data_IF_572190235171
#
_entry.id   IF_572190235171
#
_cell.length_a   1.000
_cell.length_b   1.000
_cell.length_c   1.000
_cell.angle_alpha   90.00
_cell.angle_beta   90.00
_cell.angle_gamma   90.00
#
_symmetry.space_group_name_H-M   'P 1'
#
loop_
_entity.id
_entity.type
_entity.pdbx_description
1 polymer ?
#
# COMPACT_ATOMS: atom_id res chain seq x y z
N UNK A 1 -40.22 9.71 -18.73
CA UNK A 1 -39.43 10.35 -16.82
C UNK A 1 -38.35 9.38 -16.29
N UNK A 2 -37.35 10.00 -16.38
CA UNK A 2 -36.41 9.43 -15.73
C UNK A 2 -36.19 9.47 -14.35
N UNK A 3 -36.35 8.72 -13.20
CA UNK A 3 -36.00 9.38 -11.35
C UNK A 3 -34.72 9.44 -11.60
N UNK A 4 -34.33 9.88 -10.82
CA UNK A 4 -32.72 9.84 -10.26
C UNK A 4 -33.06 9.07 -9.38
N UNK A 5 -32.65 7.78 -9.21
CA UNK A 5 -32.75 7.12 -7.77
C UNK A 5 -31.53 7.62 -6.99
N UNK A 6 -31.80 8.48 -5.60
CA UNK A 6 -31.29 9.09 -5.02
C UNK A 6 -30.19 7.82 -3.82
N UNK A 7 -28.69 7.70 -4.04
CA UNK A 7 -28.07 6.40 -3.29
C UNK A 7 -28.52 7.08 -2.17
N UNK A 8 -28.68 5.46 -1.22
CA UNK A 8 -29.38 5.27 -0.08
C UNK A 8 -27.84 5.59 0.56
N UNK A 9 -28.51 6.38 2.10
CA UNK A 9 -27.16 6.67 2.96
C UNK A 9 -26.02 6.13 3.22
N UNK A 10 -26.26 3.87 3.08
CA UNK A 10 -25.08 3.26 2.89
C UNK A 10 -24.18 3.24 1.74
N UNK A 11 -24.48 3.68 0.94
CA UNK A 11 -24.16 3.72 -1.01
C UNK A 11 -23.30 4.94 -0.84
N UNK A 12 -23.67 6.08 -0.15
CA UNK A 12 -22.99 7.05 0.23
C UNK A 12 -21.57 7.00 0.75
N UNK A 13 -21.85 6.38 2.12
CA UNK A 13 -20.63 6.24 3.07
C UNK A 13 -19.64 4.73 2.22
N UNK A 14 -19.99 4.17 1.62
CA UNK A 14 -19.35 3.05 0.93
C UNK A 14 -18.55 3.90 0.20
N UNK A 15 -19.24 5.02 -0.92
CA UNK A 15 -18.52 5.31 -1.75
C UNK A 15 -17.63 6.72 -1.30
N UNK A 16 -17.62 7.05 -0.38
CA UNK A 16 -16.73 8.02 0.38
C UNK A 16 -15.43 7.53 1.00
N UNK A 17 -16.11 6.36 1.85
CA UNK A 17 -14.83 5.61 2.59
C UNK A 17 -14.54 4.53 1.31
N UNK A 18 -14.57 4.41 0.46
CA UNK A 18 -13.70 3.52 -0.35
C UNK A 18 -13.18 3.97 -2.02
N UNK A 19 -13.61 4.96 -2.21
CA UNK A 19 -13.41 6.20 -2.99
C UNK A 19 -12.39 6.64 -2.95
N UNK A 20 -12.24 7.17 -1.96
CA UNK A 20 -10.71 7.46 -1.19
C UNK A 20 -9.45 6.46 -1.40
N UNK A 21 -9.61 5.00 -1.31
CA UNK A 21 -8.45 4.29 -1.46
C UNK A 21 -8.61 3.39 -3.14
N UNK A 22 -8.98 4.25 -3.94
CA UNK A 22 -8.92 3.85 -5.40
C UNK A 22 -9.60 2.99 -6.00
N UNK A 23 -11.23 3.79 -6.38
CA UNK A 23 -11.86 2.91 -7.32
C UNK A 23 -12.07 1.05 -7.31
N UNK A 24 -12.35 0.92 -5.97
CA UNK A 24 -13.14 -0.64 -5.92
C UNK A 24 -14.65 -0.13 -6.22
N UNK A 25 -15.14 -0.18 -7.50
CA UNK A 25 -16.53 0.49 -7.46
C UNK A 25 -17.66 -0.66 -7.81
N UNK A 26 -17.14 -2.13 -7.21
CA UNK A 26 -17.87 -3.17 -7.19
C UNK A 26 -17.53 -4.12 -5.88
N UNK A 27 -17.87 -3.34 -4.97
CA UNK A 27 -18.08 -4.09 -3.24
C UNK A 27 -19.05 -5.24 -3.90
N UNK A 28 -18.49 -6.57 -4.38
CA UNK A 28 -19.27 -7.73 -4.42
C UNK A 28 -20.65 -8.11 -3.93
N UNK A 29 -21.45 -8.85 -3.71
CA UNK A 29 -22.99 -8.75 -3.55
C UNK A 29 -23.41 -9.48 -2.65
N UNK A 30 -22.51 -10.07 -1.45
CA UNK A 30 -22.28 -10.40 -0.18
C UNK A 30 -22.64 -9.45 0.89
N UNK A 31 -23.62 -8.48 1.10
CA UNK A 31 -23.96 -7.55 2.60
C UNK A 31 -23.73 -8.52 3.15
N UNK A 32 -24.74 -9.52 3.12
CA UNK A 32 -24.98 -10.57 4.51
C UNK A 32 -23.16 -11.09 5.22
N UNK A 33 -22.26 -10.69 5.09
CA UNK A 33 -20.95 -11.18 4.99
C UNK A 33 -20.28 -10.21 5.51
N UNK A 34 -20.60 -8.81 5.46
CA UNK A 34 -20.35 -7.60 6.12
C UNK A 34 -21.38 -7.39 7.61
N UNK A 35 -21.97 -8.02 7.90
CA UNK A 35 -22.68 -7.51 9.04
C UNK A 35 -22.17 -8.34 10.24
N UNK A 36 -21.09 -9.45 9.57
CA UNK A 36 -20.06 -9.55 10.50
C UNK A 36 -18.84 -8.62 11.08
N UNK A 37 -18.65 -8.51 12.08
CA UNK A 37 -17.44 -7.60 12.73
C UNK A 37 -16.14 -7.77 12.30
N UNK A 38 -16.16 -9.03 12.24
CA UNK A 38 -14.49 -9.56 12.12
C UNK A 38 -14.58 -9.88 10.58
N UNK A 39 -15.38 -9.78 9.44
CA UNK A 39 -15.10 -9.41 8.34
C UNK A 39 -14.71 -8.23 7.61
N UNK A 40 -15.34 -7.16 8.11
CA UNK A 40 -15.30 -6.10 7.95
C UNK A 40 -13.93 -5.31 8.44
N UNK A 41 -13.56 -6.09 9.37
CA UNK A 41 -12.08 -6.22 10.39
C UNK A 41 -10.98 -6.39 9.45
N UNK A 42 -10.91 -7.31 9.08
CA UNK A 42 -10.46 -8.04 7.60
C UNK A 42 -10.08 -7.31 6.71
N UNK A 43 -11.60 -6.88 5.95
CA UNK A 43 -11.58 -6.25 4.80
C UNK A 43 -10.87 -4.69 4.89
N UNK A 44 -10.56 -4.02 6.38
CA UNK A 44 -9.92 -2.91 6.55
C UNK A 44 -8.72 -2.98 6.80
N UNK A 45 -8.36 -3.96 7.16
CA UNK A 45 -6.98 -4.08 7.48
C UNK A 45 -6.18 -5.18 6.18
N UNK A 46 -6.61 -5.59 5.16
CA UNK A 46 -6.08 -6.17 3.89
C UNK A 46 -6.17 -4.66 3.05
N UNK A 47 -7.15 -3.64 3.35
CA UNK A 47 -6.80 -2.23 2.65
C UNK A 47 -5.55 -1.01 3.15
N UNK A 48 -5.65 -1.57 4.61
CA UNK A 48 -4.27 -0.85 5.31
C UNK A 48 -3.38 -1.21 4.99
N UNK A 49 -3.19 -2.40 4.62
CA UNK A 49 -1.73 -3.15 4.00
C UNK A 49 -1.61 -3.01 2.74
N UNK A 50 -2.42 -2.96 1.92
CA UNK A 50 -2.38 -2.49 0.51
C UNK A 50 -2.10 -0.88 0.33
N UNK A 51 -2.94 -0.43 1.44
CA UNK A 51 -2.06 1.47 1.40
C UNK A 51 -0.61 1.68 1.84
N UNK A 52 -0.34 0.86 2.89
CA UNK A 52 0.89 0.90 3.04
C UNK A 52 1.83 0.26 2.18
N UNK A 53 1.59 -0.48 1.22
CA UNK A 53 2.70 -0.85 0.80
C UNK A 53 2.55 0.28 -0.79
N UNK A 54 1.83 0.58 -1.09
CA UNK A 54 1.75 1.65 -2.09
C UNK A 54 2.55 2.92 -1.70
N UNK A 55 2.18 3.27 -0.47
CA UNK A 55 2.90 4.42 0.24
C UNK A 55 4.37 3.97 0.34
N UNK A 56 4.77 2.75 0.51
CA UNK A 56 6.39 2.59 0.03
C UNK A 56 6.82 2.36 -0.80
N UNK A 57 6.18 2.04 -1.96
CA UNK A 57 6.24 2.23 -3.44
C UNK A 57 6.53 4.03 -3.94
N UNK A 58 5.55 4.78 -3.22
CA UNK A 58 6.20 6.49 -3.32
C UNK A 58 7.03 6.76 -3.16
N UNK A 59 7.50 6.20 -1.95
CA UNK A 59 8.60 6.75 -1.05
C UNK A 59 9.86 6.36 -1.63
N UNK A 60 9.91 4.96 -2.11
CA UNK A 60 11.27 4.76 -2.39
C UNK A 60 11.45 5.70 -4.18
N UNK A 61 10.49 5.75 -4.82
CA UNK A 61 9.99 6.39 -6.34
C UNK A 61 10.75 7.59 -6.19
N UNK A 62 10.27 8.43 -4.73
CA UNK A 62 10.63 9.84 -4.74
C UNK A 62 12.36 9.58 -4.15
N UNK A 63 12.34 8.68 -3.50
CA UNK A 63 14.21 9.05 -2.88
C UNK A 63 14.97 8.64 -4.08
N UNK A 64 14.37 7.82 -4.85
CA UNK A 64 15.27 7.33 -6.20
C UNK A 64 15.33 8.85 -7.03
N UNK A 65 14.35 9.85 -7.38
CA UNK A 65 13.83 10.87 -8.26
C UNK A 65 14.72 11.71 -7.44
N UNK A 66 15.09 12.27 -6.15
CA UNK A 66 15.26 13.07 -5.11
C UNK A 66 17.11 12.88 -5.81
N UNK A 67 17.52 11.64 -5.63
CA UNK A 67 18.63 11.77 -6.29
C UNK A 67 19.71 11.57 -4.62
N UNK A 68 19.04 11.28 -3.84
CA UNK A 68 20.16 11.14 -2.23
C UNK A 68 20.96 9.88 -2.60
N UNK A 69 21.58 10.17 -1.61
CA UNK A 69 22.68 8.91 -0.71
C UNK A 69 21.44 7.89 -0.73
N UNK A 70 21.61 6.59 -1.48
CA UNK A 70 21.25 5.52 -1.27
C UNK A 70 20.64 5.19 0.35
N UNK A 71 22.06 4.92 1.10
CA UNK A 71 21.57 4.98 2.56
C UNK A 71 20.61 5.55 3.14
N UNK A 72 21.07 6.82 2.92
CA UNK A 72 20.20 7.91 4.44
C UNK A 72 18.95 8.07 3.48
N UNK A 73 18.44 7.88 2.16
CA UNK A 73 17.23 7.97 1.81
C UNK A 73 16.23 6.10 2.27
N UNK A 74 17.07 5.31 2.54
CA UNK A 74 16.36 4.03 3.11
C UNK A 74 16.17 4.17 3.98
N UNK A 75 16.79 4.84 4.91
CA UNK A 75 17.15 5.28 6.21
C UNK A 75 15.57 6.23 6.67
N UNK A 76 15.42 7.22 6.20
CA UNK A 76 14.14 7.88 5.91
C UNK A 76 12.58 7.01 5.55
N UNK A 77 12.94 6.55 4.41
CA UNK A 77 11.79 5.40 3.95
C UNK A 77 11.62 4.97 5.39
N UNK A 78 12.56 3.61 5.73
CA UNK A 78 12.48 2.89 6.60
C UNK A 78 11.53 3.69 8.25
N UNK A 79 11.97 4.92 8.46
CA UNK A 79 11.58 5.83 9.76
C UNK A 79 10.02 5.98 9.10
N UNK A 80 9.99 6.65 8.31
CA UNK A 80 8.39 7.16 7.32
C UNK A 80 7.61 5.29 7.07
N UNK A 81 8.21 4.60 7.15
CA UNK A 81 7.10 3.58 7.21
C UNK A 81 6.89 2.71 8.19
N UNK A 82 7.57 3.09 9.24
CA UNK A 82 7.23 2.94 10.63
C UNK A 82 6.55 3.30 11.48
N UNK A 83 6.68 4.89 11.32
CA UNK A 83 5.90 5.91 11.56
C UNK A 83 4.05 5.88 11.38
N UNK A 84 4.48 5.54 9.37
CA UNK A 84 2.84 5.06 8.83
C UNK A 84 2.17 4.01 9.59
N UNK A 85 2.81 2.91 9.90
CA UNK A 85 2.51 1.17 10.34
C UNK A 85 1.93 1.33 11.65
N UNK A 86 2.74 2.85 12.90
CA UNK A 86 2.15 2.40 14.13
C UNK A 86 0.78 3.30 14.19
N UNK A 87 0.22 4.49 12.71
CA UNK A 87 -0.60 4.96 12.96
C UNK A 87 -2.01 3.98 12.46
N UNK A 88 -1.26 3.22 11.40
CA UNK A 88 -2.67 2.22 10.52
C UNK A 88 -2.79 0.92 12.17
N UNK A 89 -1.99 0.72 12.93
CA UNK A 89 -2.09 -0.50 13.71
C UNK A 89 -2.74 0.06 15.10
N UNK A 90 -4.06 -0.13 15.03
CA UNK A 90 -4.78 -0.72 16.39
C UNK A 90 -4.34 -2.18 16.93
N UNK A 91 -3.82 -2.97 16.45
CA UNK A 91 -3.55 -4.14 17.10
C UNK A 91 -2.30 -4.98 17.22
N UNK A 92 -1.10 -4.21 17.38
CA UNK A 92 0.23 -4.84 17.04
C UNK A 92 -0.16 -5.47 15.35
N UNK A 93 -0.41 -5.24 14.03
CA UNK A 93 -0.98 -6.28 13.34
C UNK A 93 -0.41 -5.75 11.72
N UNK A 94 0.17 -4.34 11.55
CA UNK A 94 0.35 -4.05 10.09
C UNK A 94 1.97 -3.62 10.50
N UNK A 95 2.63 -4.49 10.35
CA UNK A 95 4.26 -3.59 10.61
C UNK A 95 4.85 -3.58 9.66
N UNK A 96 6.08 -2.60 9.54
CA UNK A 96 6.89 -2.43 8.21
C UNK A 96 7.72 -3.10 7.57
N UNK A 97 8.30 -4.60 8.34
CA UNK A 97 8.46 -5.58 7.92
C UNK A 97 7.19 -6.23 6.66
N UNK A 98 6.16 -6.65 7.58
CA UNK A 98 5.12 -7.22 6.84
C UNK A 98 4.42 -5.91 5.74
N UNK A 99 4.54 -5.17 5.87
CA UNK A 99 4.90 -4.17 4.22
C UNK A 99 5.77 -4.29 3.36
N UNK A 100 6.79 -4.05 3.94
CA UNK A 100 8.18 -4.28 3.04
C UNK A 100 8.26 -5.66 2.04
N UNK A 101 7.63 -6.53 2.97
CA UNK A 101 7.49 -8.01 2.52
C UNK A 101 6.26 -8.55 1.19
N UNK A 102 5.19 -7.28 1.69
CA UNK A 102 3.90 -7.28 0.81
C UNK A 102 4.54 -6.76 -0.72
N UNK A 103 5.67 -5.60 0.03
CA UNK A 103 6.00 -4.45 -1.27
C UNK A 103 6.85 -5.43 -2.28
N UNK A 104 7.45 -5.89 -1.99
CA UNK A 104 8.42 -6.28 -2.44
C UNK A 104 8.07 -8.09 -3.17
N UNK A 105 7.21 -8.02 -3.02
CA UNK A 105 6.21 -9.44 -3.84
C UNK A 105 5.28 -8.41 -5.02
N UNK A 106 4.92 -7.37 -4.35
CA UNK A 106 3.64 -6.62 -5.27
C UNK A 106 4.80 -5.78 -6.39
N UNK A 107 5.60 -5.30 -5.99
CA UNK A 107 5.85 -4.09 -6.83
C UNK A 107 7.48 -4.45 -7.87
N UNK A 108 8.03 -5.13 -7.13
CA UNK A 108 9.57 -5.19 -7.47
C UNK A 108 9.51 -6.00 -8.93
N UNK A 109 8.89 -7.76 -8.96
CA UNK A 109 8.83 -8.35 -9.83
C UNK A 109 8.65 -7.59 -11.48
N UNK A 110 7.30 -6.69 -10.94
CA UNK A 110 6.79 -5.42 -11.99
C UNK A 110 7.99 -4.73 -12.74
N UNK A 111 9.06 -4.49 -12.13
CA UNK A 111 9.71 -3.26 -12.51
C UNK A 111 11.20 -4.19 -12.70
N UNK A 112 11.41 -5.17 -12.00
CA UNK A 112 12.63 -6.17 -12.59
C UNK A 112 12.75 -7.06 -13.51
N UNK A 113 11.57 -7.28 -14.58
CA UNK A 113 11.42 -8.51 -15.35
C UNK A 113 12.19 -7.70 -16.86
N UNK A 114 12.44 -8.39 -17.58
CA UNK A 114 13.43 -7.99 -18.71
C UNK A 114 12.44 -7.20 -19.76
N UNK A 115 11.18 -7.60 -19.39
CA UNK A 115 10.58 -6.51 -19.97
C UNK A 115 9.58 -5.42 -20.05
N UNK A 116 10.35 -4.57 -18.73
CA UNK A 116 9.61 -3.82 -17.97
C UNK A 116 10.20 -2.94 -18.49
N UNK A 117 9.20 -1.30 -18.84
CA UNK A 117 9.87 -0.57 -19.41
C UNK A 117 10.66 0.60 -18.59
N UNK A 118 10.64 0.16 -17.01
CA UNK A 118 12.11 0.98 -16.16
C UNK A 118 13.62 0.54 -17.04
N UNK A 119 14.28 1.83 -17.09
CA UNK A 119 15.68 2.21 -17.20
C UNK A 119 16.54 1.54 -16.58
N UNK A 120 17.45 0.71 -16.55
CA UNK A 120 18.49 -0.45 -16.23
C UNK A 120 19.17 0.46 -14.64
N UNK A 121 19.01 1.93 -15.19
CA UNK A 121 19.59 2.99 -13.80
C UNK A 121 18.67 2.48 -12.31
N UNK A 122 17.38 2.97 -13.50
CA UNK A 122 16.33 2.79 -12.05
C UNK A 122 15.90 1.41 -11.56
N UNK A 123 15.75 0.27 -12.29
CA UNK A 123 15.72 -1.05 -11.78
C UNK A 123 17.27 -1.18 -10.84
N UNK A 124 18.41 -0.82 -10.87
CA UNK A 124 19.93 -0.78 -10.32
C UNK A 124 19.71 -0.10 -8.91
N UNK A 125 18.62 0.93 -8.68
CA UNK A 125 17.84 1.63 -7.47
C UNK A 125 17.28 1.08 -6.83
N UNK A 126 16.14 0.82 -7.56
CA UNK A 126 15.27 -0.09 -6.99
C UNK A 126 16.06 -1.44 -6.07
N UNK A 127 16.64 -2.25 -6.58
CA UNK A 127 17.42 -2.87 -5.97
C UNK A 127 18.26 -2.63 -4.69
N UNK A 128 18.93 -1.41 -4.82
CA UNK A 128 19.68 -1.25 -4.08
C UNK A 128 18.75 -1.01 -2.49
N UNK A 129 17.78 -0.06 -3.01
CA UNK A 129 16.65 0.27 -1.75
C UNK A 129 15.95 -1.15 -1.36
N UNK A 130 15.87 -2.06 -2.10
CA UNK A 130 15.14 -3.52 -1.57
C UNK A 130 16.43 -4.07 -0.64
N UNK A 131 17.38 -3.79 -0.99
CA UNK A 131 18.42 -4.45 -0.14
C UNK A 131 18.83 -3.99 1.40
N UNK A 132 18.65 -2.30 1.36
CA UNK A 132 18.79 -1.78 2.02
C UNK A 132 17.64 -1.28 3.56
N UNK A 133 16.71 -2.05 2.67
CA UNK A 133 15.41 -1.79 3.78
C UNK A 133 15.42 -3.37 4.40
N UNK A 134 15.77 -4.22 3.38
CA UNK A 134 15.63 -5.59 4.20
C UNK A 134 16.69 -5.63 5.06
N UNK A 135 17.99 -4.85 4.98
CA UNK A 135 19.10 -4.94 6.40
C UNK A 135 18.09 -3.98 7.43
N UNK A 136 17.18 -3.11 7.49
CA UNK A 136 16.71 -2.22 8.61
C UNK A 136 15.40 -2.30 9.05
N UNK A 137 15.00 -3.71 8.12
CA UNK A 137 13.43 -3.80 8.54
C UNK A 137 13.11 -5.59 8.91
N UNK A 138 13.80 -6.10 8.55
CA UNK A 138 13.83 -7.84 8.71
C UNK A 138 14.69 -8.16 9.83
N UNK A 139 14.20 -7.60 11.12
CA UNK A 139 15.10 -8.08 12.41
C UNK A 139 13.92 -9.21 13.50
#
# INVERSE_FOLDING_TARGET
MSGQIVPGPEERLAREIFGLLGGIEQISPRLEELEEPSAVRRMRRMGADLQLARFLQALVTAAIVEGSDARQGAERVAEALNLAAAFVDDAGRSTAEGTFRTWRVTFLPGILRPKSSAPESGKADFLAYARLMEDLLDT
#
